data_IF_905317440539
#
_entry.id   IF_905317440539
#
_cell.length_a   1.000
_cell.length_b   1.000
_cell.length_c   1.000
_cell.angle_alpha   90.00
_cell.angle_beta   90.00
_cell.angle_gamma   90.00
#
_symmetry.space_group_name_H-M   'P 1'
#
loop_
_entity.id
_entity.type
_entity.pdbx_description
1 polymer ?
#
# COMPACT_ATOMS: atom_id res chain seq x y z
N UNK A 1 10.97 17.18 10.18
CA UNK A 1 9.41 15.86 10.07
C UNK A 1 8.76 16.13 8.73
N UNK A 2 9.24 15.19 7.94
CA UNK A 2 8.31 14.60 6.81
C UNK A 2 7.21 13.60 7.35
N UNK A 3 6.00 14.49 6.99
CA UNK A 3 4.83 13.76 6.91
C UNK A 3 5.06 13.37 5.47
N UNK A 4 4.60 11.77 5.41
CA UNK A 4 5.02 10.84 4.31
C UNK A 4 3.89 10.89 3.44
N UNK A 5 3.56 10.72 2.53
CA UNK A 5 1.74 10.59 2.19
C UNK A 5 1.96 9.84 0.41
N UNK A 6 1.60 8.75 0.50
CA UNK A 6 1.31 7.86 -0.48
C UNK A 6 0.02 7.17 -1.07
N UNK A 7 0.08 6.66 -1.92
CA UNK A 7 -0.75 6.24 -2.75
C UNK A 7 0.00 4.70 -3.21
N UNK A 8 -0.88 3.63 -2.46
CA UNK A 8 -0.20 2.31 -2.66
C UNK A 8 -1.20 1.37 -3.44
N UNK A 9 -0.10 0.66 -4.40
CA UNK A 9 -1.10 -0.27 -6.32
C UNK A 9 -0.34 -1.41 -6.02
N UNK A 10 -1.30 -2.36 -5.59
CA UNK A 10 -0.67 -4.28 -5.97
C UNK A 10 -0.42 -4.19 -7.54
N UNK A 11 -0.13 -5.00 -7.84
CA UNK A 11 0.41 -5.24 -9.20
C UNK A 11 1.00 -6.79 -9.32
N UNK A 12 0.10 -7.78 -10.02
CA UNK A 12 0.42 -8.96 -9.84
C UNK A 12 1.77 -9.41 -10.78
N UNK A 13 3.15 -10.17 -9.95
CA UNK A 13 4.44 -10.24 -10.40
C UNK A 13 4.51 -10.06 -12.13
N UNK A 14 3.90 -11.08 -12.53
CA UNK A 14 3.73 -11.03 -14.01
C UNK A 14 3.34 -9.79 -14.92
N UNK A 15 2.83 -8.85 -14.34
CA UNK A 15 2.85 -7.54 -15.20
C UNK A 15 3.50 -6.59 -14.73
N UNK A 16 4.57 -6.67 -13.69
CA UNK A 16 5.44 -6.27 -13.19
C UNK A 16 6.64 -5.46 -14.65
N UNK A 17 6.96 -6.29 -15.37
CA UNK A 17 7.77 -5.55 -16.14
C UNK A 17 7.28 -4.25 -17.01
N UNK A 18 5.99 -5.04 -17.36
CA UNK A 18 4.80 -4.49 -18.29
C UNK A 18 4.68 -2.58 -17.49
N UNK A 19 4.81 -2.71 -16.60
CA UNK A 19 4.43 -1.32 -15.79
C UNK A 19 5.82 -0.39 -15.66
N UNK A 20 7.30 -1.40 -15.44
CA UNK A 20 8.49 -0.57 -15.34
C UNK A 20 8.91 0.16 -16.69
N UNK A 21 8.34 -1.08 -17.79
CA UNK A 21 8.34 -0.13 -19.22
C UNK A 21 7.96 0.81 -19.78
N UNK A 22 6.29 0.60 -19.28
CA UNK A 22 5.32 2.21 -19.75
C UNK A 22 6.23 3.30 -18.83
N UNK A 23 6.66 3.10 -17.27
CA UNK A 23 7.11 4.00 -16.73
C UNK A 23 8.25 4.41 -17.09
N UNK A 24 9.13 4.05 -17.67
CA UNK A 24 10.20 4.19 -18.80
C UNK A 24 10.20 4.69 -19.65
N UNK A 25 9.32 4.45 -20.59
CA UNK A 25 8.80 5.26 -22.10
C UNK A 25 8.05 6.85 -21.35
N UNK A 26 7.16 6.24 -20.34
CA UNK A 26 6.17 7.83 -20.04
C UNK A 26 7.61 8.72 -19.71
N UNK A 27 8.83 8.62 -19.00
CA UNK A 27 9.46 9.34 -18.76
C UNK A 27 10.52 9.68 -20.19
N UNK A 28 10.62 9.15 -21.21
CA UNK A 28 11.72 9.33 -22.42
C UNK A 28 10.54 10.24 -22.98
N UNK A 29 9.04 9.90 -23.21
CA UNK A 29 8.50 10.68 -24.29
C UNK A 29 8.51 12.15 -23.68
N UNK A 30 9.01 12.84 -22.37
CA UNK A 30 8.86 14.09 -22.26
C UNK A 30 9.77 15.06 -22.41
N UNK A 31 9.47 15.93 -23.45
CA UNK A 31 10.38 16.95 -24.25
C UNK A 31 11.53 17.71 -23.24
N UNK A 32 11.01 17.74 -22.23
CA UNK A 32 11.65 19.19 -21.08
C UNK A 32 12.26 18.35 -20.28
N UNK A 33 12.88 17.20 -20.01
CA UNK A 33 13.69 16.38 -19.21
C UNK A 33 12.73 16.62 -17.52
N UNK A 34 11.50 16.87 -17.53
CA UNK A 34 10.57 16.82 -16.55
C UNK A 34 10.57 15.85 -15.72
N UNK A 35 10.48 14.63 -16.35
CA UNK A 35 10.64 13.44 -15.52
C UNK A 35 12.24 12.66 -15.65
N UNK A 36 12.51 11.76 -14.55
CA UNK A 36 13.74 11.28 -13.85
C UNK A 36 13.86 9.80 -13.55
N UNK A 37 14.37 9.06 -14.80
CA UNK A 37 14.35 7.72 -14.06
C UNK A 37 15.48 7.44 -13.64
N UNK A 38 16.03 7.15 -12.05
CA UNK A 38 16.96 6.92 -10.98
C UNK A 38 17.44 5.64 -11.44
N UNK A 39 18.60 5.14 -10.61
CA UNK A 39 19.15 3.85 -10.63
C UNK A 39 18.60 3.04 -9.56
N UNK A 40 17.79 1.70 -10.12
CA UNK A 40 17.66 1.02 -9.17
C UNK A 40 18.19 0.20 -8.15
N UNK A 41 17.74 0.38 -7.29
CA UNK A 41 18.36 0.25 -5.44
C UNK A 41 17.91 -1.18 -4.96
N UNK A 42 19.09 -1.97 -4.51
CA UNK A 42 18.55 -3.22 -3.63
C UNK A 42 18.92 -3.16 -2.32
N UNK A 43 17.24 -3.01 -1.74
CA UNK A 43 16.89 -2.78 -0.55
C UNK A 43 16.91 -3.93 0.28
N UNK A 44 17.40 -4.14 1.71
CA UNK A 44 17.55 -5.10 2.21
C UNK A 44 17.15 -4.16 3.90
N UNK A 45 16.31 -4.71 4.17
CA UNK A 45 15.53 -4.41 5.48
C UNK A 45 15.23 -5.50 7.11
N UNK A 46 15.83 -5.11 8.12
CA UNK A 46 15.25 -6.25 9.56
C UNK A 46 14.01 -5.34 9.87
N UNK A 47 12.80 -5.69 10.28
CA UNK A 47 12.10 -5.33 11.07
C UNK A 47 12.03 -5.74 12.37
N UNK A 48 11.72 -4.74 13.81
CA UNK A 48 11.29 -5.33 15.17
C UNK A 48 10.80 -4.99 15.82
N UNK A 49 10.31 -5.93 16.51
CA UNK A 49 9.34 -5.87 17.27
C UNK A 49 9.58 -6.62 18.75
N UNK A 50 8.52 -6.86 19.46
CA UNK A 50 8.57 -7.92 20.43
C UNK A 50 8.06 -8.55 20.04
N UNK A 51 7.84 -10.18 20.97
CA UNK A 51 6.93 -11.29 20.34
C UNK A 51 5.76 -11.54 20.61
N UNK A 52 5.40 -10.37 20.94
CA UNK A 52 3.76 -10.31 21.18
C UNK A 52 3.50 -8.79 20.41
N UNK A 53 3.96 -8.40 19.38
CA UNK A 53 3.80 -7.04 18.48
C UNK A 53 3.22 -6.19 18.77
N UNK A 54 4.14 -5.39 20.02
CA UNK A 54 4.04 -4.70 20.93
C UNK A 54 4.12 -3.16 20.15
N UNK A 55 5.04 -3.26 19.08
CA UNK A 55 5.51 -1.65 18.51
C UNK A 55 4.11 -1.77 17.59
N UNK A 56 3.86 -2.60 16.61
CA UNK A 56 2.48 -3.18 15.82
C UNK A 56 1.40 -2.68 15.91
N UNK A 57 1.10 -3.42 17.47
CA UNK A 57 -0.01 -3.48 17.80
C UNK A 57 -0.16 -1.33 18.63
N UNK A 58 0.65 -0.37 18.92
CA UNK A 58 0.55 0.45 19.12
C UNK A 58 0.51 1.30 17.56
N UNK A 59 1.02 0.90 16.24
CA UNK A 59 1.07 1.14 15.38
C UNK A 59 2.39 1.83 14.90
N UNK A 60 3.24 1.72 15.75
CA UNK A 60 4.75 1.58 15.05
C UNK A 60 5.26 0.57 14.58
N UNK A 61 6.32 0.90 13.39
CA UNK A 61 7.13 -0.22 12.59
C UNK A 61 8.97 0.48 12.93
N UNK A 62 9.51 0.03 13.40
CA UNK A 62 11.03 -0.17 13.19
C UNK A 62 11.44 -0.63 12.85
N UNK A 63 12.52 -0.59 11.81
CA UNK A 63 13.56 -1.06 11.07
C UNK A 63 14.49 -0.61 10.78
N UNK A 64 15.68 -1.39 10.77
CA UNK A 64 16.72 -1.22 10.00
C UNK A 64 16.66 -1.55 8.43
N UNK A 65 17.71 -0.65 7.38
CA UNK A 65 17.49 -0.71 6.33
C UNK A 65 19.34 -0.79 5.78
N UNK A 66 19.37 -1.85 5.42
CA UNK A 66 20.86 -1.79 5.05
C UNK A 66 20.84 -1.53 3.28
N UNK A 67 21.63 -0.49 2.69
CA UNK A 67 21.43 0.49 1.32
C UNK A 67 22.67 0.84 1.22
N UNK A 68 23.44 0.25 -0.35
CA UNK A 68 25.00 1.12 -0.66
C UNK A 68 25.85 1.08 0.84
N UNK A 69 26.21 0.11 1.01
CA UNK A 69 26.59 0.32 2.45
C UNK A 69 26.76 0.97 3.53
N UNK A 70 25.17 1.71 3.38
CA UNK A 70 25.26 2.41 4.59
C UNK A 70 23.95 1.55 5.17
N UNK A 71 23.46 1.75 6.59
CA UNK A 71 22.62 1.74 7.38
C UNK A 71 21.60 2.81 8.15
N UNK A 72 20.51 2.57 7.70
CA UNK A 72 19.32 3.48 8.09
C UNK A 72 18.71 3.38 9.11
N UNK A 73 18.13 3.42 10.54
CA UNK A 73 17.39 3.47 10.61
C UNK A 73 15.98 4.19 10.88
N UNK A 74 15.03 3.23 10.62
CA UNK A 74 13.49 3.93 10.56
C UNK A 74 12.53 3.70 11.47
N UNK A 75 11.35 4.81 12.05
CA UNK A 75 10.75 4.49 12.56
C UNK A 75 9.52 4.83 11.52
N UNK A 76 8.51 4.47 11.69
CA UNK A 76 7.34 5.01 10.95
C UNK A 76 6.04 4.60 12.12
N UNK A 77 5.49 5.67 11.93
CA UNK A 77 3.98 5.15 12.93
C UNK A 77 2.61 5.15 11.89
N UNK A 78 1.78 4.62 12.72
CA UNK A 78 0.38 4.67 12.35
C UNK A 78 -0.04 6.09 11.81
N UNK A 79 0.17 6.82 10.70
CA UNK A 79 -0.74 8.09 10.59
C UNK A 79 -2.19 7.64 10.32
N UNK A 80 -2.81 9.05 10.45
CA UNK A 80 -3.92 9.10 9.64
C UNK A 80 -4.32 8.65 8.53
N UNK A 81 -5.27 7.46 8.05
CA UNK A 81 -5.52 7.02 6.33
C UNK A 81 -6.20 8.39 6.06
N UNK A 82 -5.59 8.65 4.69
CA UNK A 82 -6.49 9.46 3.95
C UNK A 82 -7.33 8.16 2.95
N UNK A 83 -8.59 8.21 2.66
CA UNK A 83 -9.53 7.26 2.48
C UNK A 83 -8.28 6.50 0.83
N UNK A 84 -7.67 5.33 1.23
CA UNK A 84 -6.92 4.80 0.16
C UNK A 84 -5.30 5.23 0.08
N UNK A 85 -4.85 5.96 0.99
CA UNK A 85 -3.62 6.69 0.97
C UNK A 85 -2.74 6.41 2.22
N UNK A 86 -1.71 6.16 2.36
CA UNK A 86 -0.91 6.36 3.28
C UNK A 86 -0.76 7.88 4.11
N UNK A 87 -0.91 8.59 5.16
CA UNK A 87 0.08 9.62 5.64
C UNK A 87 0.12 9.23 6.83
N UNK A 88 1.35 9.71 7.28
CA UNK A 88 2.15 8.92 8.34
C UNK A 88 3.35 9.51 8.60
N UNK A 89 3.90 9.71 9.91
CA UNK A 89 5.08 10.38 9.99
C UNK A 89 6.38 9.21 10.02
N UNK A 90 7.52 9.67 9.65
CA UNK A 90 8.66 8.85 9.26
C UNK A 90 9.66 9.64 9.89
N UNK A 91 10.54 9.27 10.50
CA UNK A 91 11.98 9.67 10.64
C UNK A 91 12.97 8.26 10.45
N UNK A 92 14.14 9.16 9.71
CA UNK A 92 15.50 8.40 9.10
C UNK A 92 16.42 8.71 9.87
N UNK A 93 17.41 8.05 10.12
CA UNK A 93 18.92 8.21 10.88
C UNK A 93 19.62 7.70 10.31
N UNK A 94 20.88 7.57 10.07
CA UNK A 94 22.15 7.46 9.42
C UNK A 94 22.81 6.51 10.51
N UNK A 95 22.82 5.05 10.65
CA UNK A 95 23.28 4.57 11.99
C UNK A 95 25.02 4.01 11.31
N UNK A 96 25.48 3.76 12.44
CA UNK A 96 27.10 3.24 12.13
C UNK A 96 27.12 1.64 11.97
N UNK A 97 25.86 1.10 12.55
CA UNK A 97 25.85 -0.79 12.22
C UNK A 97 24.75 -1.32 11.72
N UNK A 98 24.56 -2.32 11.90
CA UNK A 98 22.67 -2.58 12.11
C UNK A 98 22.68 -3.33 13.24
N UNK A 99 22.78 -2.41 14.36
CA UNK A 99 22.24 -2.45 15.74
C UNK A 99 21.32 -1.04 15.84
N UNK A 100 20.32 -1.77 16.51
CA UNK A 100 18.97 -0.57 16.92
C UNK A 100 19.60 0.96 17.86
N UNK A 101 19.75 2.08 17.87
CA UNK A 101 19.93 3.31 18.56
C UNK A 101 18.54 3.22 19.06
N UNK A 102 18.20 3.13 20.32
CA UNK A 102 16.79 3.24 20.90
C UNK A 102 17.20 4.99 21.51
N UNK A 103 18.41 5.52 21.71
CA UNK A 103 18.10 7.19 21.91
C UNK A 103 17.77 7.88 21.11
N UNK A 104 18.06 7.36 19.73
CA UNK A 104 16.62 8.31 18.68
C UNK A 104 15.49 8.12 18.77
N UNK A 105 14.62 7.35 19.29
CA UNK A 105 13.26 7.18 19.44
C UNK A 105 12.98 8.38 20.18
N UNK A 106 13.90 9.18 21.42
CA UNK A 106 13.35 9.88 21.86
C UNK A 106 12.80 11.58 20.77
N UNK A 107 12.87 11.70 19.66
CA UNK A 107 12.45 12.71 18.85
C UNK A 107 10.96 12.18 18.20
N UNK A 108 10.93 10.49 18.65
CA UNK A 108 9.78 10.37 18.02
C UNK A 108 8.22 10.49 19.07
N UNK A 109 7.48 11.26 18.11
CA UNK A 109 5.73 10.99 19.87
C UNK A 109 5.42 9.63 19.71
N UNK A 110 5.45 8.81 20.42
CA UNK A 110 5.28 7.44 20.56
C UNK A 110 4.13 7.17 21.39
N UNK A 111 3.26 6.69 21.41
CA UNK A 111 1.76 6.60 22.16
C UNK A 111 2.45 6.15 23.60
N UNK A 112 1.60 6.44 24.52
CA UNK A 112 1.96 6.67 26.08
C UNK A 112 2.58 4.96 26.10
N UNK A 113 1.70 4.28 25.88
CA UNK A 113 2.22 2.37 26.13
C UNK A 113 3.89 1.99 25.77
N UNK A 114 4.36 2.97 24.75
CA UNK A 114 5.81 2.91 24.32
C UNK A 114 6.56 3.73 24.84
N UNK A 115 6.27 4.95 25.96
CA UNK A 115 7.82 6.01 26.10
C UNK A 115 8.60 5.55 27.11
N UNK A 116 7.96 4.71 28.03
CA UNK A 116 9.22 3.64 28.98
C UNK A 116 10.32 3.37 28.22
N UNK A 117 10.01 2.61 27.58
CA UNK A 117 11.24 1.70 26.47
C UNK A 117 11.41 0.23 26.87
N UNK A 118 10.89 -0.21 27.76
CA UNK A 118 11.14 -1.00 28.55
C UNK A 118 10.83 -2.52 27.77
N UNK A 119 10.03 -1.87 26.50
CA UNK A 119 9.41 -3.50 25.50
C UNK A 119 11.37 -3.34 24.94
N UNK A 120 11.95 -2.44 24.89
CA UNK A 120 13.54 -2.42 24.24
C UNK A 120 14.47 -4.08 24.55
N UNK A 121 13.99 -4.29 25.93
CA UNK A 121 15.02 -5.04 26.77
C UNK A 121 14.31 -6.49 26.11
N UNK A 122 13.35 -6.99 25.29
CA UNK A 122 12.76 -7.92 24.91
C UNK A 122 12.42 -8.17 23.00
N UNK A 123 13.07 -6.85 22.76
CA UNK A 123 13.14 -6.42 21.05
C UNK A 123 13.60 -7.78 20.37
N UNK A 124 13.11 -7.16 19.00
CA UNK A 124 13.74 -8.92 18.46
C UNK A 124 13.75 -8.70 16.81
N UNK A 125 14.27 -9.18 15.91
CA UNK A 125 14.34 -9.42 14.31
C UNK A 125 13.00 -9.99 14.76
N UNK A 126 11.97 -9.63 13.78
CA UNK A 126 10.86 -10.91 13.67
C UNK A 126 10.21 -10.81 12.14
N UNK A 127 10.77 -10.14 11.44
CA UNK A 127 10.82 -10.22 9.82
C UNK A 127 11.56 -9.30 8.59
N UNK A 128 11.79 -9.91 7.59
CA UNK A 128 13.30 -9.40 6.69
C UNK A 128 12.19 -8.82 5.58
N UNK A 129 13.14 -7.83 4.67
CA UNK A 129 12.11 -7.48 3.34
C UNK A 129 13.47 -7.36 2.71
N UNK A 130 13.56 -8.06 1.58
CA UNK A 130 14.56 -7.94 0.82
C UNK A 130 14.34 -8.05 -0.92
N UNK A 131 14.00 -6.79 -0.97
CA UNK A 131 13.54 -6.22 -2.46
C UNK A 131 14.46 -5.10 -3.60
N UNK A 132 14.10 -5.06 -4.91
CA UNK A 132 14.93 -4.30 -5.65
C UNK A 132 13.96 -2.90 -6.30
N UNK A 133 14.12 -2.03 -5.56
CA UNK A 133 13.18 -0.73 -5.82
C UNK A 133 13.61 0.04 -6.99
N UNK A 134 12.79 0.22 -7.63
CA UNK A 134 13.05 0.82 -9.38
C UNK A 134 12.23 2.08 -8.76
N UNK A 135 12.56 3.55 -9.40
CA UNK A 135 12.38 5.05 -8.96
C UNK A 135 12.45 5.83 -10.15
N UNK A 136 11.04 6.27 -10.46
CA UNK A 136 11.09 7.78 -11.01
C UNK A 136 10.70 8.73 -10.56
N UNK A 137 11.33 10.12 -10.63
CA UNK A 137 10.42 11.25 -10.49
C UNK A 137 9.81 11.38 -11.60
N UNK A 138 8.14 11.82 -11.46
CA UNK A 138 7.63 12.63 -12.10
C UNK A 138 6.59 13.41 -12.17
N UNK A 139 6.76 14.63 -12.90
CA UNK A 139 5.77 15.55 -12.72
C UNK A 139 4.11 15.72 -13.19
N UNK A 140 3.41 15.73 -12.72
CA UNK A 140 2.04 16.14 -12.97
C UNK A 140 1.01 16.94 -12.63
N UNK A 141 0.65 17.79 -13.43
CA UNK A 141 0.30 18.95 -13.73
C UNK A 141 1.63 19.74 -12.93
N UNK A 142 1.15 20.52 -11.37
CA UNK A 142 1.63 21.17 -10.88
C UNK A 142 2.51 20.18 -9.56
N UNK A 143 2.50 18.99 -9.39
CA UNK A 143 2.83 17.96 -8.63
C UNK A 143 3.73 16.88 -8.79
N UNK A 144 4.77 17.25 -7.63
CA UNK A 144 6.22 16.14 -8.26
C UNK A 144 5.62 14.79 -7.25
N UNK A 145 6.01 13.52 -7.91
CA UNK A 145 5.33 12.51 -7.41
C UNK A 145 6.58 11.91 -7.51
N UNK A 146 7.16 11.13 -6.67
CA UNK A 146 8.46 10.00 -6.93
C UNK A 146 7.40 8.58 -7.14
N UNK A 147 7.50 8.10 -8.06
CA UNK A 147 6.81 6.68 -8.60
C UNK A 147 8.04 5.39 -8.19
N UNK A 148 7.43 4.58 -7.52
CA UNK A 148 8.61 3.42 -7.21
C UNK A 148 7.98 2.12 -7.57
N UNK A 149 8.48 1.38 -8.23
CA UNK A 149 8.08 -0.03 -8.31
C UNK A 149 8.98 -1.31 -7.46
N UNK A 150 8.74 -1.88 -6.84
CA UNK A 150 9.34 -2.42 -5.62
C UNK A 150 9.19 -3.93 -6.38
N UNK A 151 9.64 -5.20 -5.99
CA UNK A 151 9.84 -6.51 -6.57
C UNK A 151 10.98 -7.26 -5.42
N UNK A 152 10.01 -7.79 -5.10
CA UNK A 152 11.50 -8.94 -3.58
C UNK A 152 9.74 -9.66 -2.95
N UNK A 153 10.93 -9.88 -1.67
CA UNK A 153 9.85 -11.02 -0.97
C UNK A 153 9.68 -10.18 0.48
N UNK A 154 8.99 -10.73 1.01
CA UNK A 154 9.13 -10.44 2.66
C UNK A 154 9.36 -12.01 3.10
N UNK A 155 10.42 -12.36 4.15
CA UNK A 155 10.03 -13.33 4.89
C UNK A 155 10.15 -13.28 6.71
N UNK A 156 10.16 -14.83 7.02
CA UNK A 156 9.95 -14.64 8.46
C UNK A 156 10.27 -16.23 8.54
N UNK A 157 10.52 -16.97 10.24
CA UNK A 157 10.53 -17.67 10.58
C UNK A 157 9.72 -18.65 10.19
N UNK A 158 8.09 -18.15 9.89
CA UNK A 158 6.70 -18.88 9.51
C UNK A 158 7.01 -18.85 8.19
N UNK A 159 7.33 -18.12 7.31
CA UNK A 159 7.27 -18.16 5.71
C UNK A 159 7.70 -17.43 4.96
N UNK A 160 6.91 -16.79 4.06
CA UNK A 160 7.34 -15.57 3.06
C UNK A 160 6.01 -15.17 2.18
N UNK A 161 6.07 -14.03 1.70
CA UNK A 161 5.23 -13.26 1.04
C UNK A 161 5.41 -12.22 0.29
N UNK A 162 5.19 -12.10 -1.18
CA UNK A 162 5.57 -11.37 -2.22
C UNK A 162 5.77 -10.40 -2.14
N UNK A 163 6.70 -9.13 -2.58
CA UNK A 163 6.53 -7.92 -2.51
C UNK A 163 6.27 -7.78 -4.55
N UNK A 164 5.07 -7.23 -4.81
CA UNK A 164 5.05 -6.27 -6.08
C UNK A 164 4.05 -5.50 -6.03
N UNK A 165 4.51 -4.17 -6.09
CA UNK A 165 3.60 -3.09 -5.52
C UNK A 165 4.03 -1.94 -6.54
N UNK A 166 3.22 -0.80 -6.85
CA UNK A 166 3.97 0.25 -7.61
C UNK A 166 3.07 1.09 -6.20
N UNK A 167 4.34 2.11 -5.56
CA UNK A 167 3.93 3.58 -4.38
C UNK A 167 4.07 4.80 -5.25
N UNK A 168 2.90 5.44 -5.33
CA UNK A 168 3.06 6.91 -5.63
C UNK A 168 3.27 7.93 -4.53
N UNK A 169 4.22 8.68 -4.44
CA UNK A 169 4.89 9.37 -2.68
C UNK A 169 4.48 10.60 -3.70
N UNK A 170 4.13 11.18 -2.71
CA UNK A 170 3.91 13.36 -2.74
C UNK A 170 5.13 13.61 -2.57
N UNK A 171 5.92 14.27 -3.37
CA UNK A 171 6.68 14.97 -2.82
C UNK A 171 6.68 16.13 -3.25
N UNK A 172 5.24 17.35 -3.55
CA UNK A 172 5.37 18.45 -3.61
C UNK A 172 4.34 18.53 -4.02
N UNK A 173 3.07 19.45 -3.91
CA UNK A 173 1.80 19.40 -4.76
C UNK A 173 0.55 19.03 -4.00
N UNK A 174 -0.66 18.75 -4.89
CA UNK A 174 -1.76 18.15 -4.26
C UNK A 174 -1.82 17.19 -4.30
N UNK A 175 -1.97 16.41 -2.97
CA UNK A 175 -2.68 15.22 -3.01
C UNK A 175 -3.30 14.69 -4.04
N UNK A 176 -4.70 15.28 -4.34
CA UNK A 176 -5.27 14.60 -5.40
C UNK A 176 -5.02 13.84 -6.04
N UNK A 177 -3.63 14.74 -6.85
CA UNK A 177 -2.99 14.37 -8.58
C UNK A 177 -1.85 12.82 -7.98
N UNK A 178 -2.15 12.61 -6.78
CA UNK A 178 -1.40 10.91 -6.79
C UNK A 178 -2.90 10.15 -7.60
N UNK A 179 -4.29 10.01 -6.99
CA UNK A 179 -5.15 9.64 -7.88
C UNK A 179 -5.41 9.99 -9.05
N UNK A 180 -5.08 11.03 -9.80
CA UNK A 180 -4.82 11.55 -11.11
C UNK A 180 -3.87 10.38 -12.01
N UNK A 181 -2.60 10.65 -11.61
CA UNK A 181 -1.79 10.25 -12.17
C UNK A 181 -1.93 8.04 -12.02
N UNK A 182 -2.20 8.05 -10.85
CA UNK A 182 -2.89 6.52 -10.77
C UNK A 182 -4.04 6.34 -11.54
N UNK A 183 -5.13 7.14 -12.12
CA UNK A 183 -5.34 6.77 -13.05
C UNK A 183 -5.26 6.71 -14.86
N UNK A 184 -4.00 7.67 -14.81
CA UNK A 184 -3.09 7.41 -16.14
C UNK A 184 -2.65 6.40 -16.35
N UNK A 185 -2.33 5.80 -14.88
CA UNK A 185 -1.39 4.19 -15.35
C UNK A 185 -2.46 3.16 -15.22
N UNK A 186 -3.89 3.21 -14.54
CA UNK A 186 -4.49 2.07 -14.63
C UNK A 186 -5.07 2.32 -15.90
N UNK A 187 -5.02 3.53 -16.90
CA UNK A 187 -5.43 3.45 -18.31
C UNK A 187 -4.62 2.33 -19.59
N UNK A 188 -3.70 1.60 -18.92
CA UNK A 188 -2.99 0.61 -19.55
C UNK A 188 -2.10 -0.66 -18.87
N UNK A 189 -2.63 -0.33 -17.55
CA UNK A 189 -1.85 -1.38 -16.26
C UNK A 189 -2.89 -1.30 -15.69
N UNK A 190 -2.82 -3.31 -15.39
CA UNK A 190 -3.84 -3.71 -14.27
C UNK A 190 -3.25 -3.43 -12.75
N UNK A 191 -3.19 -2.34 -12.47
CA UNK A 191 -3.32 -1.61 -11.14
C UNK A 191 -4.01 -1.76 -10.06
N UNK A 192 -4.13 -2.25 -9.19
CA UNK A 192 -5.26 -2.10 -8.36
C UNK A 192 -4.78 -1.42 -6.52
N UNK A 193 -5.70 -0.95 -6.12
CA UNK A 193 -5.42 0.33 -4.80
C UNK A 193 -4.98 -0.89 -3.64
N UNK A 194 -3.72 -0.53 -3.06
CA UNK A 194 -3.67 -1.65 -1.67
C UNK A 194 -3.05 -0.75 -0.61
N UNK A 195 -3.76 -1.45 0.72
CA UNK A 195 -3.62 -0.65 2.06
C UNK A 195 -2.88 -1.46 2.52
N UNK A 196 -2.62 -3.05 2.60
CA UNK A 196 -1.81 -4.07 3.16
C UNK A 196 0.12 -3.56 3.02
N UNK A 197 0.65 -2.60 4.22
CA UNK A 197 2.32 -2.24 4.19
C UNK A 197 3.03 -3.51 4.65
N UNK A 198 3.95 -3.20 4.02
CA UNK A 198 5.20 -4.45 3.58
C UNK A 198 5.55 -4.75 5.45
N UNK A 199 5.07 -4.10 6.91
CA UNK A 199 4.83 -4.33 7.86
C UNK A 199 4.13 -5.36 8.12
N UNK A 200 2.68 -4.90 8.04
CA UNK A 200 1.44 -5.83 7.62
C UNK A 200 1.99 -7.18 6.91
N UNK A 201 2.44 -7.31 5.94
CA UNK A 201 2.96 -8.50 5.35
C UNK A 201 3.64 -9.03 6.45
N UNK A 202 4.62 -8.60 7.00
CA UNK A 202 5.86 -9.30 7.69
C UNK A 202 4.94 -9.97 9.00
N UNK A 203 4.07 -9.42 9.36
CA UNK A 203 3.28 -9.49 10.71
C UNK A 203 2.46 -10.87 10.63
N UNK A 204 1.72 -10.90 9.42
CA UNK A 204 0.86 -11.83 8.88
C UNK A 204 1.15 -12.99 8.88
N UNK A 205 2.54 -13.06 8.66
CA UNK A 205 3.53 -14.55 8.70
C UNK A 205 3.27 -15.30 9.75
N UNK A 206 3.08 -14.82 10.92
CA UNK A 206 3.11 -15.21 12.31
C UNK A 206 2.15 -15.02 12.18
N UNK A 207 1.23 -13.86 12.16
CA UNK A 207 -0.11 -14.26 12.88
C UNK A 207 -1.40 -14.85 11.88
N UNK A 208 -1.32 -14.84 10.65
CA UNK A 208 -2.33 -15.32 9.91
C UNK A 208 -3.59 -14.67 10.01
N UNK A 209 -3.10 -13.52 10.17
CA UNK A 209 -4.78 -12.46 10.15
C UNK A 209 -4.79 -11.46 9.28
N UNK A 210 -5.36 -11.04 8.73
CA UNK A 210 -5.81 -10.21 7.59
C UNK A 210 -6.55 -8.85 8.90
N UNK A 211 -5.88 -7.91 8.52
CA UNK A 211 -6.35 -6.71 9.24
C UNK A 211 -7.54 -5.98 7.98
N UNK A 212 -8.50 -5.67 9.49
CA UNK A 212 -9.71 -4.81 8.61
C UNK A 212 -9.63 -3.38 9.27
N UNK A 213 -10.43 -2.06 8.51
CA UNK A 213 -10.68 -1.19 8.80
C UNK A 213 -11.42 -1.09 10.39
N UNK A 214 -11.44 -0.51 10.92
CA UNK A 214 -11.73 0.30 12.11
C UNK A 214 -13.61 -0.18 11.74
N UNK A 215 -14.72 -0.96 12.57
CA UNK A 215 -16.14 -0.76 12.20
C UNK A 215 -16.44 0.83 12.64
N UNK A 216 -17.38 1.73 11.89
CA UNK A 216 -18.07 2.49 11.89
C UNK A 216 -19.39 2.34 13.02
N UNK A 217 -18.95 3.17 14.08
CA UNK A 217 -20.58 3.72 15.26
C UNK A 217 -21.83 3.79 13.75
N UNK A 218 -23.04 2.86 14.77
CA UNK A 218 -24.31 3.14 14.59
C UNK A 218 -24.56 4.46 13.94
N UNK A 219 -23.93 5.28 14.43
CA UNK A 219 -24.40 6.63 14.71
C UNK A 219 -23.31 7.77 13.49
N UNK A 220 -22.86 6.95 12.37
CA UNK A 220 -21.62 7.22 11.96
C UNK A 220 -21.95 7.90 10.86
N UNK A 221 -21.52 9.07 9.90
CA UNK A 221 -21.88 9.76 8.72
C UNK A 221 -22.29 8.35 7.71
N UNK A 222 -22.70 8.90 6.53
CA UNK A 222 -22.62 7.99 5.54
C UNK A 222 -21.52 7.85 4.77
N UNK A 223 -20.76 9.08 4.58
CA UNK A 223 -19.35 8.94 4.69
C UNK A 223 -18.70 8.53 4.68
N UNK A 224 -18.34 7.75 6.36
CA UNK A 224 -17.29 7.12 7.06
C UNK A 224 -17.71 6.08 6.62
N UNK A 225 -19.39 5.29 6.20
CA UNK A 225 -19.76 3.95 6.13
C UNK A 225 -19.00 4.18 5.18
N UNK A 226 -19.35 4.80 3.75
CA UNK A 226 -18.61 4.55 2.49
C UNK A 226 -16.93 3.88 2.21
N UNK A 227 -16.23 4.80 3.38
CA UNK A 227 -14.64 4.56 3.49
C UNK A 227 -14.33 3.24 4.23
N UNK A 228 -15.22 2.95 5.09
CA UNK A 228 -15.15 1.71 5.45
C UNK A 228 -14.83 0.38 4.88
N UNK A 229 -16.32 0.43 3.77
CA UNK A 229 -16.99 -0.28 3.05
C UNK A 229 -15.73 -0.43 1.72
N UNK A 230 -15.22 0.91 1.72
CA UNK A 230 -13.75 1.23 0.42
C UNK A 230 -13.46 0.29 0.79
N UNK A 231 -12.38 0.78 1.87
CA UNK A 231 -11.10 -0.18 2.79
C UNK A 231 -11.58 -2.06 2.74
N UNK A 232 -12.65 -2.52 3.29
CA UNK A 232 -13.08 -3.61 3.35
C UNK A 232 -12.88 -4.08 1.79
N UNK A 233 -13.41 -3.49 0.76
CA UNK A 233 -13.21 -4.29 -0.38
C UNK A 233 -11.60 -4.26 -0.72
N UNK A 234 -10.94 -3.53 -0.84
CA UNK A 234 -9.49 -3.33 -0.61
C UNK A 234 -8.75 -4.81 -0.33
N UNK A 235 -9.25 -4.19 1.21
CA UNK A 235 -8.61 -5.51 2.06
C UNK A 235 -9.30 -6.98 1.82
N UNK A 236 -10.44 -7.38 1.23
CA UNK A 236 -10.58 -8.87 0.80
C UNK A 236 -9.98 -8.81 -0.48
N UNK A 237 -10.07 -8.05 -1.28
CA UNK A 237 -9.58 -7.84 -3.06
C UNK A 237 -7.91 -8.57 -2.48
N UNK A 238 -7.20 -7.71 -1.46
CA UNK A 238 -5.62 -7.96 -1.25
C UNK A 238 -5.52 -9.65 -0.51
N UNK A 239 -6.80 -9.91 0.19
CA UNK A 239 -6.59 -11.11 1.05
C UNK A 239 -6.87 -12.78 0.20
N UNK A 240 -7.59 -12.22 -1.08
CA UNK A 240 -8.17 -12.94 -2.01
C UNK A 240 -7.12 -13.58 -2.46
N UNK A 241 -5.97 -12.53 -3.37
CA UNK A 241 -4.16 -12.74 -3.92
C UNK A 241 -3.28 -13.52 -3.24
N UNK A 242 -3.28 -13.18 -1.83
CA UNK A 242 -2.25 -13.39 -0.83
C UNK A 242 -2.60 -14.72 -0.18
N UNK A 243 -4.10 -15.19 -0.19
CA UNK A 243 -4.48 -16.77 0.57
C UNK A 243 -4.71 -17.49 -0.98
N UNK A 244 -4.05 -16.86 -2.04
CA UNK A 244 -5.06 -17.86 -3.34
C UNK A 244 -5.93 -18.23 -3.09
N UNK A 245 -7.02 -17.99 -2.73
CA UNK A 245 -8.68 -18.28 -2.47
C UNK A 245 -9.24 -17.51 -3.04
N UNK A 246 -10.03 -18.60 -4.04
CA UNK A 246 -10.83 -17.39 -5.32
C UNK A 246 -12.48 -17.35 -4.19
N UNK A 247 -12.83 -18.15 -3.16
CA UNK A 247 -13.95 -17.79 -2.51
C UNK A 247 -14.01 -16.58 -2.00
N UNK A 248 -13.11 -15.91 -1.86
CA UNK A 248 -13.22 -14.29 -1.26
C UNK A 248 -13.83 -13.48 -1.98
N UNK A 249 -14.03 -13.62 -3.36
CA UNK A 249 -14.87 -12.87 -4.26
C UNK A 249 -16.38 -12.73 -3.57
N UNK A 250 -16.60 -13.60 -2.91
CA UNK A 250 -18.07 -13.01 -2.39
C UNK A 250 -17.99 -12.25 -1.70
N UNK A 251 -17.25 -12.24 -0.44
CA UNK A 251 -16.69 -10.91 0.42
C UNK A 251 -16.44 -9.42 -0.25
N UNK A 252 -15.49 -9.79 -1.40
CA UNK A 252 -15.60 -8.50 -2.36
C UNK A 252 -16.91 -8.14 -2.78
N UNK A 253 -17.18 -8.75 -3.61
CA UNK A 253 -18.65 -8.11 -3.76
C UNK A 253 -19.55 -8.11 -3.20
N UNK A 254 -19.68 -8.59 -1.79
CA UNK A 254 -20.42 -7.83 -0.90
C UNK A 254 -20.47 -6.95 -0.46
N UNK A 255 -19.03 -6.25 -0.16
CA UNK A 255 -18.23 -5.00 0.44
C UNK A 255 -18.43 -3.83 -0.65
N UNK A 256 -18.53 -4.53 -1.88
CA UNK A 256 -18.75 -3.28 -3.16
C UNK A 256 -19.98 -3.16 -3.38
N UNK A 257 -21.18 -4.04 -3.41
CA UNK A 257 -22.68 -3.83 -2.97
C UNK A 257 -23.14 -2.76 -1.74
N UNK A 258 -22.28 -2.79 -0.84
CA UNK A 258 -22.24 -2.05 0.71
C UNK A 258 -22.15 -0.62 0.46
N UNK A 259 -20.71 -0.60 -0.11
CA UNK A 259 -20.18 0.87 -0.77
C UNK A 259 -20.93 1.86 -1.62
N UNK A 260 -21.62 1.13 -2.61
CA UNK A 260 -22.60 1.34 -3.74
C UNK A 260 -23.71 1.92 -3.18
N UNK A 261 -24.20 1.60 -1.85
CA UNK A 261 -25.49 2.40 -1.10
C UNK A 261 -25.19 3.54 -0.72
N UNK A 262 -23.76 3.60 -0.21
CA UNK A 262 -23.22 5.20 0.67
C UNK A 262 -22.57 5.66 -0.38
N UNK A 263 -22.19 5.77 -2.32
CA UNK A 263 -22.19 6.46 -2.88
C UNK A 263 -22.81 7.42 -3.69
N UNK A 264 -23.19 8.21 -4.46
CA UNK A 264 -23.86 8.99 -4.94
C UNK A 264 -24.28 8.95 -6.57
N UNK A 265 -25.54 8.79 -6.98
CA UNK A 265 -26.16 8.20 -8.49
C UNK A 265 -25.01 7.88 -9.75
N UNK A 266 -23.87 8.63 -9.58
CA UNK A 266 -23.41 8.63 -10.62
C UNK A 266 -21.94 7.88 -10.63
N UNK A 267 -21.39 7.59 -9.58
CA UNK A 267 -20.72 5.96 -9.40
C UNK A 267 -21.74 5.09 -9.02
N UNK A 268 -22.70 4.69 -9.49
CA UNK A 268 -23.77 3.83 -9.20
C UNK A 268 -23.22 3.15 -10.82
N UNK A 269 -23.63 3.34 -11.18
CA UNK A 269 -23.46 2.53 -13.00
C UNK A 269 -21.92 2.08 -12.58
N UNK A 270 -20.75 2.90 -12.77
CA UNK A 270 -19.85 2.28 -13.00
C UNK A 270 -19.41 0.98 -12.06
N UNK A 271 -19.66 1.26 -10.74
CA UNK A 271 -19.79 -0.21 -9.48
C UNK A 271 -20.45 -0.73 -9.81
N UNK A 272 -21.70 -1.03 -10.74
CA UNK A 272 -22.33 -1.91 -11.19
C UNK A 272 -21.65 -2.96 -12.20
N UNK A 273 -21.04 -1.81 -13.31
CA UNK A 273 -20.59 -2.77 -14.42
C UNK A 273 -19.35 -3.40 -14.03
N UNK A 274 -18.38 -2.88 -12.90
CA UNK A 274 -17.50 -3.59 -12.52
C UNK A 274 -18.04 -5.36 -11.73
N UNK A 275 -18.92 -4.82 -11.20
CA UNK A 275 -19.49 -5.87 -10.88
C UNK A 275 -19.91 -7.13 -11.37
N UNK A 276 -20.80 -6.60 -12.20
CA UNK A 276 -20.74 -7.45 -13.44
C UNK A 276 -19.75 -8.38 -14.31
N UNK A 277 -18.91 -7.62 -14.76
CA UNK A 277 -17.49 -7.94 -14.92
C UNK A 277 -16.56 -9.27 -14.63
N UNK A 278 -16.67 -8.51 -13.14
CA UNK A 278 -15.91 -9.44 -11.88
C UNK A 278 -16.84 -11.23 -12.41
N UNK A 279 -18.12 -10.79 -12.07
CA UNK A 279 -19.05 -12.13 -11.97
C UNK A 279 -18.89 -12.87 -13.40
N UNK A 280 -18.94 -12.34 -13.92
CA UNK A 280 -18.62 -12.57 -15.39
C UNK A 280 -17.38 -13.69 -15.64
N UNK A 281 -16.30 -12.99 -15.22
CA UNK A 281 -15.05 -13.13 -15.21
C UNK A 281 -14.85 -14.71 -14.00
N UNK A 282 -15.89 -14.69 -13.09
CA UNK A 282 -15.70 -15.87 -12.02
C UNK A 282 -16.41 -17.21 -12.65
N UNK A 283 -17.13 -16.84 -13.52
CA UNK A 283 -17.84 -17.68 -14.57
C UNK A 283 -17.90 -18.12 -15.64
N UNK A 284 -17.08 -17.60 -16.36
CA UNK A 284 -16.36 -17.96 -17.73
C UNK A 284 -14.74 -18.10 -18.06
N UNK A 285 -13.98 -17.83 -16.94
CA UNK A 285 -12.65 -18.18 -16.57
C UNK A 285 -12.20 -19.73 -17.46
N UNK A 286 -11.16 -19.73 -18.18
CA UNK A 286 -10.97 -20.56 -19.21
C UNK A 286 -9.60 -21.51 -18.18
N UNK A 287 -8.77 -20.29 -17.47
CA UNK A 287 -7.71 -20.57 -16.79
C UNK A 287 -8.01 -20.04 -15.45
N UNK A 288 -6.81 -19.72 -14.77
CA UNK A 288 -6.70 -19.29 -13.40
C UNK A 288 -7.64 -18.48 -13.00
N UNK A 289 -8.70 -18.09 -12.49
CA UNK A 289 -9.96 -17.57 -11.86
C UNK A 289 -8.99 -15.90 -11.24
N UNK A 290 -8.08 -16.12 -10.38
CA UNK A 290 -7.19 -15.15 -10.31
C UNK A 290 -6.09 -14.26 -10.87
N UNK A 291 -5.92 -15.04 -11.35
CA UNK A 291 -4.67 -14.53 -13.14
C UNK A 291 -5.89 -13.52 -13.96
N UNK A 292 -7.21 -13.90 -14.27
CA UNK A 292 -8.19 -13.26 -15.01
C UNK A 292 -8.62 -12.57 -14.76
N UNK A 293 -9.20 -12.26 -12.99
CA UNK A 293 -9.55 -11.34 -12.07
C UNK A 293 -8.30 -10.40 -12.26
N UNK A 294 -7.10 -10.29 -11.95
CA UNK A 294 -5.76 -9.55 -11.69
C UNK A 294 -5.72 -8.64 -12.94
N UNK A 295 -6.21 -9.62 -14.00
CA UNK A 295 -5.81 -8.77 -15.32
C UNK A 295 -6.83 -7.97 -15.93
N UNK A 296 -7.88 -7.79 -14.96
CA UNK A 296 -8.84 -6.70 -15.41
C UNK A 296 -8.48 -5.18 -14.94
N UNK A 297 -8.03 -4.25 -15.82
CA UNK A 297 -7.47 -2.98 -15.84
C UNK A 297 -8.46 -2.36 -15.40
N UNK A 298 -10.21 -2.45 -15.26
CA UNK A 298 -11.03 -1.46 -14.80
C UNK A 298 -10.93 -1.59 -13.21
N UNK A 299 -10.41 -2.76 -12.41
CA UNK A 299 -11.05 -3.04 -11.04
C UNK A 299 -10.03 -1.70 -10.48
N UNK A 300 -9.07 -1.29 -10.84
CA UNK A 300 -8.05 -0.29 -10.18
C UNK A 300 -8.65 1.10 -10.40
N UNK A 301 -8.99 1.44 -11.98
CA UNK A 301 -9.61 2.89 -12.06
C UNK A 301 -10.39 2.81 -11.49
N UNK A 302 -11.75 2.03 -10.87
CA UNK A 302 -12.90 2.24 -10.20
C UNK A 302 -12.61 2.23 -8.69
N UNK A 303 -11.84 1.59 -8.35
CA UNK A 303 -11.02 1.77 -6.54
C UNK A 303 -10.65 3.71 -6.77
N UNK A 304 -9.54 4.00 -7.80
CA UNK A 304 -9.10 5.08 -7.77
C UNK A 304 -9.95 6.25 -8.05
N UNK A 305 -11.05 5.84 -8.82
CA UNK A 305 -11.98 7.10 -9.16
C UNK A 305 -13.37 7.21 -7.62
N UNK A 306 -12.96 5.75 -6.98
CA UNK A 306 -13.90 6.05 -5.71
C UNK A 306 -13.32 6.87 -4.46
N UNK A 307 -12.07 6.68 -4.43
CA UNK A 307 -11.00 6.57 -3.76
C UNK A 307 -10.69 8.08 -3.84
N UNK A 308 -10.81 8.88 -4.75
CA UNK A 308 -10.56 10.29 -4.98
C UNK A 308 -11.90 11.31 -4.78
N UNK A 309 -12.95 10.20 -5.00
CA UNK A 309 -14.27 11.36 -5.14
C UNK A 309 -14.57 11.31 -3.15
N UNK A 310 -14.19 10.16 -2.36
CA UNK A 310 -14.12 9.84 -0.78
C UNK A 310 -12.99 11.30 -0.06
N UNK A 311 -12.15 11.58 -0.64
CA UNK A 311 -11.03 12.06 -0.50
C UNK A 311 -11.85 13.68 -0.52
N UNK A 312 -12.52 14.03 -1.72
CA UNK A 312 -12.91 15.16 -1.61
C UNK A 312 -14.24 15.49 -1.00
N UNK A 313 -14.69 14.39 -0.05
CA UNK A 313 -15.82 14.56 1.09
C UNK A 313 -15.04 15.10 2.45
N UNK A 314 -13.86 14.68 2.73
CA UNK A 314 -13.26 14.39 4.11
C UNK A 314 -12.38 16.16 4.30
#
# INVERSE_FOLDING_TARGET
>A
MATELELKLMVQPEHQTKVCTYLDEFCSDSTENQHIRKPTLSLMNAYYDTPDATLLNAGIALRIRAVNGRYIQTVKTRGSSRIGMHERGEWEWDVPSDALDFSLLQEVPLPEVLQDLSWSKDIVAVFRTDFDRKVWDIEHKDTSIEVVCDRGEVTSPYGRDEISEVELELKSGNAEDLYGFGLVLCDSLPLQVNLVSKAQKGARLKSRKIEFPDTPESSSSNIEFAAYWYETWITYWEAMFYLQDEILIQPVRNSMLQLKKCLPDELHQTMSELDELLNDTTQTAEGSVLDELAAIENTGKVMLTIGLWLNQQV
#
